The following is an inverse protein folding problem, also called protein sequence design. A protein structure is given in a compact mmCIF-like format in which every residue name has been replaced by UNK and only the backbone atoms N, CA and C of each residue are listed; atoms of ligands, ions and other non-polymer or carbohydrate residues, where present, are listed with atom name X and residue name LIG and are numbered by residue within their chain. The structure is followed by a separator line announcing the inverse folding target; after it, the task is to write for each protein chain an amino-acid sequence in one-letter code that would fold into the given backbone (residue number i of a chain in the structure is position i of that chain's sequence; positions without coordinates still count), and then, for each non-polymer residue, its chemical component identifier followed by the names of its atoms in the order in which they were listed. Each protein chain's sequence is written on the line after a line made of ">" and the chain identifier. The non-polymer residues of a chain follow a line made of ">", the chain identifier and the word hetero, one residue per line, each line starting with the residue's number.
data_IF_860250644954
#
_entry.id   IF_860250644954
#
_cell.length_a   1.000
_cell.length_b   1.000
_cell.length_c   1.000
_cell.angle_alpha   90.00
_cell.angle_beta   90.00
_cell.angle_gamma   90.00
#
_symmetry.space_group_name_H-M   'P 1'
#
loop_
_entity.id
_entity.type
_entity.pdbx_description
1 polymer ?
#
# COMPACT_ATOMS: atom_id res chain seq x y z
N UNK A 1 24.87 -4.11 34.89
CA UNK A 1 25.27 -4.04 33.17
C UNK A 1 23.76 -3.13 33.00
N UNK A 2 23.61 -2.10 32.00
CA UNK A 2 23.13 -1.21 31.91
C UNK A 2 22.36 -0.97 30.37
N UNK A 3 21.40 -1.81 29.70
CA UNK A 3 21.31 -1.43 28.64
C UNK A 3 20.43 0.08 28.28
N UNK A 4 21.01 0.52 26.76
CA UNK A 4 20.34 1.95 26.51
C UNK A 4 20.10 1.90 25.14
N UNK A 5 18.83 1.66 24.84
CA UNK A 5 18.50 1.97 23.23
C UNK A 5 18.34 2.91 23.05
N UNK A 6 18.93 3.18 22.02
CA UNK A 6 18.86 4.57 20.66
C UNK A 6 18.43 4.04 19.76
N UNK A 7 17.42 4.59 19.05
CA UNK A 7 17.35 4.72 17.78
C UNK A 7 16.39 3.36 17.38
N UNK A 8 15.18 3.53 18.43
CA UNK A 8 14.31 2.25 18.44
C UNK A 8 13.22 2.82 17.29
N UNK A 9 13.39 1.91 16.50
CA UNK A 9 12.70 1.57 15.36
C UNK A 9 11.42 0.76 15.18
N UNK A 10 9.78 1.08 16.13
CA UNK A 10 8.64 0.27 15.90
C UNK A 10 8.10 -0.24 14.88
N UNK A 11 7.82 -1.59 14.75
CA UNK A 11 7.29 -1.70 13.78
C UNK A 11 6.33 -2.98 14.01
N UNK A 12 4.52 -2.47 13.53
CA UNK A 12 3.68 -3.14 14.14
C UNK A 12 3.27 -4.23 12.61
N UNK A 13 2.74 -5.16 13.10
CA UNK A 13 2.73 -5.95 11.96
C UNK A 13 1.37 -6.79 12.38
N UNK A 14 0.53 -6.94 11.54
CA UNK A 14 -1.04 -7.44 11.78
C UNK A 14 -1.27 -8.37 10.59
N UNK A 15 -1.93 -9.79 10.49
CA UNK A 15 -2.43 -10.60 9.31
C UNK A 15 -3.74 -10.30 9.72
N UNK A 16 -4.53 -9.88 8.80
CA UNK A 16 -5.56 -9.98 8.35
C UNK A 16 -6.35 -10.73 7.36
N UNK A 17 -6.66 -11.61 7.36
CA UNK A 17 -7.22 -12.64 6.49
C UNK A 17 -8.44 -12.49 5.50
N UNK A 18 -9.17 -11.77 6.26
CA UNK A 18 -10.71 -11.26 6.12
C UNK A 18 -11.10 -10.68 5.08
N UNK A 19 -9.64 -9.69 5.32
CA UNK A 19 -9.91 -8.80 3.67
C UNK A 19 -9.72 -8.94 2.04
N UNK A 20 -8.94 -10.15 2.61
CA UNK A 20 -7.99 -11.05 1.37
C UNK A 20 -8.61 -10.94 0.17
N UNK A 21 -10.16 -11.65 0.22
CA UNK A 21 -10.86 -12.22 -0.71
C UNK A 21 -11.76 -10.83 -1.23
N UNK A 22 -12.16 -10.04 -0.32
CA UNK A 22 -12.91 -8.80 -0.57
C UNK A 22 -11.89 -7.76 -1.41
N UNK A 23 -10.83 -7.31 -0.94
CA UNK A 23 -9.67 -6.28 -2.11
C UNK A 23 -9.38 -7.43 -2.99
N UNK A 24 -9.14 -8.60 -3.39
CA UNK A 24 -9.06 -9.30 -4.41
C UNK A 24 -9.61 -8.65 -5.59
N UNK A 25 -11.05 -9.30 -4.96
CA UNK A 25 -12.33 -8.63 -6.05
C UNK A 25 -12.37 -7.15 -6.55
N UNK A 26 -12.23 -6.53 -5.61
CA UNK A 26 -12.44 -5.02 -5.78
C UNK A 26 -11.20 -4.84 -6.62
N UNK A 27 -10.29 -4.98 -6.21
CA UNK A 27 -9.07 -4.77 -7.28
C UNK A 27 -8.63 -5.36 -8.16
N UNK A 28 -9.68 -6.56 -8.92
CA UNK A 28 -9.49 -7.14 -10.33
C UNK A 28 -9.53 -5.90 -11.62
N UNK A 29 -10.84 -5.27 -11.35
CA UNK A 29 -10.94 -4.51 -12.53
C UNK A 29 -9.79 -3.86 -12.60
N UNK A 30 -9.62 -3.00 -11.80
CA UNK A 30 -8.32 -1.84 -11.69
C UNK A 30 -7.05 -2.33 -12.30
N UNK A 31 -6.63 -3.27 -12.16
CA UNK A 31 -5.67 -4.37 -12.29
C UNK A 31 -6.03 -4.54 -14.18
N UNK A 32 -6.90 -5.06 -14.33
CA UNK A 32 -7.43 -5.10 -16.06
C UNK A 32 -7.35 -4.03 -16.61
N UNK A 33 -7.18 -2.63 -16.21
CA UNK A 33 -7.10 -1.23 -16.79
C UNK A 33 -5.82 -1.08 -16.59
N UNK A 34 -5.06 -1.01 -15.60
CA UNK A 34 -3.41 -1.06 -15.69
C UNK A 34 -2.66 -1.88 -16.73
N UNK A 35 -3.25 -2.81 -17.11
CA UNK A 35 -2.69 -3.44 -18.00
C UNK A 35 -2.86 -3.24 -19.83
N UNK A 36 -4.18 -2.15 -19.70
CA UNK A 36 -4.36 -1.59 -21.14
C UNK A 36 -3.03 -0.48 -21.13
N UNK A 37 -2.80 0.32 -20.25
CA UNK A 37 -2.07 1.18 -20.52
C UNK A 37 -0.84 1.14 -21.66
N UNK A 38 -0.43 2.32 -22.47
CA UNK A 38 0.60 2.21 -23.16
C UNK A 38 1.91 1.58 -22.45
N UNK A 39 2.20 1.60 -21.54
CA UNK A 39 3.64 1.35 -20.71
C UNK A 39 3.29 0.31 -20.26
N UNK A 40 2.54 -0.12 -19.84
CA UNK A 40 2.05 -1.77 -19.53
C UNK A 40 2.18 -2.52 -21.13
N UNK A 41 1.61 -2.36 -21.99
CA UNK A 41 1.63 -3.12 -23.58
C UNK A 41 2.94 -2.76 -24.07
N UNK A 42 3.55 -2.07 -23.59
CA UNK A 42 5.06 -1.45 -24.20
C UNK A 42 5.98 -2.60 -23.40
N UNK A 43 5.49 -2.64 -22.36
CA UNK A 43 6.87 -3.70 -21.33
C UNK A 43 6.37 -5.21 -21.21
N UNK A 44 5.02 -5.39 -21.67
CA UNK A 44 5.13 -6.62 -21.74
C UNK A 44 5.83 -7.24 -23.13
N UNK A 45 5.32 -6.32 -24.13
CA UNK A 45 5.69 -7.08 -25.58
C UNK A 45 7.43 -7.26 -25.71
N UNK A 46 8.02 -6.13 -24.47
CA UNK A 46 9.93 -6.22 -24.76
C UNK A 46 10.18 -7.03 -23.95
N UNK A 47 9.54 -7.22 -22.44
CA UNK A 47 10.03 -8.24 -21.08
C UNK A 47 9.02 -9.62 -20.91
N UNK A 48 7.67 -9.36 -21.21
CA UNK A 48 7.06 -10.34 -20.76
C UNK A 48 6.70 -10.29 -19.63
N UNK A 49 6.56 -10.99 -18.55
CA UNK A 49 6.42 -11.38 -17.13
C UNK A 49 7.42 -10.60 -16.68
N UNK A 50 8.74 -10.45 -17.08
CA UNK A 50 9.96 -9.97 -16.14
C UNK A 50 9.81 -8.54 -15.62
N UNK A 51 10.22 -8.29 -14.52
CA UNK A 51 10.32 -7.35 -13.97
C UNK A 51 8.71 -6.11 -13.76
N UNK A 52 7.99 -7.08 -14.36
CA UNK A 52 6.57 -6.45 -14.09
C UNK A 52 5.98 -5.50 -12.66
N UNK A 53 5.74 -4.61 -12.92
CA UNK A 53 5.12 -4.00 -11.97
C UNK A 53 4.46 -2.83 -12.24
N UNK A 54 3.02 -2.94 -12.26
CA UNK A 54 1.90 -2.03 -12.85
C UNK A 54 0.89 -1.73 -11.67
N UNK A 55 1.04 -0.47 -11.77
CA UNK A 55 -0.30 -0.01 -10.21
C UNK A 55 -1.39 0.70 -11.12
N UNK A 56 -2.49 0.43 -10.52
CA UNK A 56 -3.80 1.24 -10.65
C UNK A 56 -3.94 2.66 -10.75
N UNK A 57 -4.79 3.29 -11.30
CA UNK A 57 -5.79 4.92 -11.02
C UNK A 57 -6.30 4.61 -9.71
N UNK A 58 -6.12 5.75 -8.99
CA UNK A 58 -6.78 6.23 -7.25
C UNK A 58 -7.98 5.49 -7.09
N UNK A 59 -7.95 5.20 -5.88
CA UNK A 59 -8.49 3.46 -5.23
C UNK A 59 -9.75 4.76 -4.04
N UNK A 60 -9.03 5.56 -3.67
CA UNK A 60 -9.90 6.13 -2.73
C UNK A 60 -11.29 6.94 -2.67
N UNK A 61 -11.58 6.95 -4.05
CA UNK A 61 -13.46 7.20 -4.16
C UNK A 61 -13.72 5.52 -4.45
N UNK A 62 -13.67 4.66 -4.64
CA UNK A 62 -14.47 3.77 -4.73
C UNK A 62 -14.39 3.08 -2.91
N UNK A 63 -15.79 3.28 -3.14
CA UNK A 63 -16.50 2.53 -1.54
C UNK A 63 -16.35 0.60 -1.25
N UNK A 64 -16.09 -0.14 -2.35
CA UNK A 64 -15.54 -1.24 -2.45
C UNK A 64 -14.11 -0.96 -1.10
N UNK A 65 -13.60 -0.60 -1.14
CA UNK A 65 -12.16 -0.54 -0.24
C UNK A 65 -12.56 0.74 1.15
N UNK A 66 -13.90 1.17 1.62
CA UNK A 66 -13.53 1.90 2.73
C UNK A 66 -13.49 1.06 3.61
N UNK A 67 -14.17 -0.35 4.12
CA UNK A 67 -13.69 -1.04 5.30
C UNK A 67 -12.26 -1.27 5.33
N UNK A 68 -11.73 -1.29 4.21
CA UNK A 68 -10.29 -1.70 4.91
C UNK A 68 -9.67 -0.41 4.70
N UNK A 69 -9.92 0.58 4.46
CA UNK A 69 -9.29 1.98 4.27
C UNK A 69 -9.73 2.90 5.57
N UNK A 70 -10.60 2.31 6.24
CA UNK A 70 -11.14 2.83 7.64
C UNK A 70 -10.71 1.98 8.45
N UNK A 71 -9.90 0.56 8.45
CA UNK A 71 -9.45 -0.47 9.26
C UNK A 71 -8.08 0.32 9.69
N UNK A 72 -7.39 0.48 7.94
CA UNK A 72 -5.84 0.85 8.05
C UNK A 72 -5.54 2.09 8.84
N UNK A 73 -7.11 3.03 8.67
CA UNK A 73 -6.73 4.66 9.38
C UNK A 73 -6.69 4.43 10.77
N UNK A 74 -7.79 3.61 11.54
CA UNK A 74 -7.44 3.23 12.70
C UNK A 74 -6.14 2.69 13.38
N UNK A 75 -5.67 1.56 12.32
CA UNK A 75 -4.35 1.05 12.94
C UNK A 75 -3.14 2.03 13.03
N UNK A 76 -3.02 3.04 12.06
CA UNK A 76 -2.03 4.27 11.74
C UNK A 76 -2.92 5.28 12.71
N UNK A 77 -3.64 5.26 13.48
CA UNK A 77 -3.94 6.36 14.57
C UNK A 77 -3.08 5.73 15.81
N UNK A 78 -3.42 4.38 16.16
CA UNK A 78 -3.56 3.58 17.51
C UNK A 78 -1.71 3.57 17.28
N UNK A 79 -1.26 3.69 16.08
CA UNK A 79 0.31 3.24 16.23
C UNK A 79 1.16 4.61 16.32
N UNK A 80 0.24 5.97 15.69
CA UNK A 80 0.95 6.95 15.84
C UNK A 80 0.75 7.77 17.75
N UNK A 81 0.03 7.25 17.95
CA UNK A 81 -0.79 7.60 20.01
C UNK A 81 0.19 6.32 20.89
N UNK A 82 0.39 5.36 20.73
CA UNK A 82 1.19 4.14 21.21
C UNK A 82 3.06 4.95 20.45
N UNK A 83 3.44 5.36 19.58
CA UNK A 83 4.72 6.21 19.79
C UNK A 83 4.64 7.70 20.08
N UNK A 84 3.50 7.63 20.62
CA UNK A 84 3.76 9.28 21.74
C UNK A 84 3.53 10.16 20.89
N UNK A 85 2.47 10.08 19.77
CA UNK A 85 1.90 11.49 19.62
C UNK A 85 0.57 11.86 19.95
N UNK A 86 0.51 13.45 20.67
CA UNK A 86 -0.92 13.76 20.91
C UNK A 86 -1.57 13.65 20.03
N UNK A 87 -2.47 12.65 19.92
CA UNK A 87 -3.29 12.54 18.80
C UNK A 87 -4.82 13.33 18.65
N UNK A 88 -5.14 14.00 19.99
CA UNK A 88 -5.76 15.22 19.98
C UNK A 88 -5.47 16.38 19.10
N UNK A 89 -4.57 16.76 18.80
CA UNK A 89 -3.96 17.76 17.68
C UNK A 89 -4.13 17.59 16.14
N UNK A 90 -3.99 16.15 15.68
CA UNK A 90 -3.92 16.04 14.14
C UNK A 90 -5.10 15.09 13.74
N UNK A 91 -4.74 15.19 12.97
CA UNK A 91 -6.20 14.85 11.78
C UNK A 91 -5.29 14.15 10.95
N UNK A 92 -5.37 12.66 10.39
CA UNK A 92 -5.03 11.94 9.64
C UNK A 92 -6.21 11.40 8.37
N UNK A 93 -5.70 11.40 7.06
CA UNK A 93 -6.19 11.23 6.05
C UNK A 93 -5.37 10.55 5.39
N UNK A 94 -5.79 9.85 3.93
CA UNK A 94 -5.14 9.49 2.90
C UNK A 94 -4.96 10.10 1.73
N UNK A 95 -3.98 10.35 1.39
CA UNK A 95 -3.57 11.16 0.52
C UNK A 95 -4.08 10.06 -0.98
N UNK A 96 -3.35 8.74 -1.10
CA UNK A 96 -3.60 7.76 -1.90
C UNK A 96 -3.64 6.83 -1.62
N UNK A 97 -4.33 5.74 -1.97
CA UNK A 97 -4.47 4.24 -2.55
C UNK A 97 -4.97 3.98 -3.96
N UNK A 98 -3.91 2.80 -3.74
CA UNK A 98 -3.27 1.83 -5.50
C UNK A 98 -3.44 0.54 -5.34
N UNK A 99 -3.47 -0.37 -5.97
CA UNK A 99 -3.29 -1.20 -6.03
C UNK A 99 -2.47 -1.64 -7.03
N UNK A 100 -0.77 -2.65 -6.70
CA UNK A 100 -0.08 -2.47 -7.55
C UNK A 100 0.17 -4.37 -7.74
N UNK A 101 0.09 -4.73 -9.28
CA UNK A 101 0.60 -5.87 -9.65
C UNK A 101 2.02 -6.38 -9.94
N UNK A 102 2.59 -7.58 -8.99
CA UNK A 102 3.99 -7.64 -9.40
C UNK A 102 3.97 -8.80 -10.73
N UNK A 103 5.14 -9.15 -11.18
CA UNK A 103 5.08 -9.98 -11.98
C UNK A 103 5.20 -11.65 -10.91
N UNK A 104 5.14 -12.94 -11.76
CA UNK A 104 4.66 -14.10 -10.35
C UNK A 104 6.20 -14.66 -10.65
N UNK A 105 6.70 -14.41 -11.64
CA UNK A 105 8.36 -15.21 -11.66
C UNK A 105 9.54 -14.15 -11.77
N UNK A 106 9.68 -13.54 -10.35
CA UNK A 106 10.64 -12.48 -10.53
C UNK A 106 11.16 -11.48 -11.00
N UNK A 107 11.87 -10.14 -10.72
CA UNK A 107 11.87 -9.40 -10.88
C UNK A 107 11.09 -8.24 -10.72
N UNK A 108 9.47 -8.31 -10.24
CA UNK A 108 9.07 -7.30 -9.76
C UNK A 108 9.68 -6.43 -8.87
N UNK A 109 9.46 -4.95 -8.76
CA UNK A 109 9.81 -4.47 -8.12
C UNK A 109 9.74 -2.95 -7.58
N UNK A 110 9.61 -2.14 -6.31
CA UNK A 110 9.47 -1.01 -6.39
C UNK A 110 10.62 -0.54 -6.00
N UNK A 111 11.25 0.46 -6.64
CA UNK A 111 12.24 1.48 -6.75
C UNK A 111 12.65 2.25 -5.52
N UNK A 112 13.52 2.21 -4.56
CA UNK A 112 13.49 2.83 -3.36
C UNK A 112 13.31 4.25 -4.06
N UNK A 113 12.70 4.93 -2.88
CA UNK A 113 11.65 6.09 -2.68
C UNK A 113 11.34 6.42 -1.13
N UNK A 114 11.10 8.19 -1.38
CA UNK A 114 10.82 8.59 -0.21
C UNK A 114 9.33 9.29 0.22
N UNK A 115 8.32 8.74 1.08
CA UNK A 115 7.18 9.93 1.25
C UNK A 115 7.75 10.60 2.22
N UNK A 116 7.52 12.06 1.34
CA UNK A 116 7.30 13.68 2.20
C UNK A 116 6.86 13.52 2.78
N UNK A 117 6.48 14.04 4.50
CA UNK A 117 5.22 14.21 4.94
C UNK A 117 5.67 15.90 5.22
N UNK A 118 4.45 16.48 4.69
CA UNK A 118 4.48 17.49 4.60
C UNK A 118 3.32 18.18 5.44
#
# INVERSE_FOLDING_TARGET
>A
MYINNYFVTPIWNEIKKDFVKSLNKASDPYIKEARKTKEAKAHLKAHGDFGRSFHSTQLLADTQFMDFRNYVGQKCWEFLDHSGFDMSKYTTFFEQMWVQEFAKKGGGHHSAHVHWNT
#
